data_IF_374898141016
#
_entry.id   IF_374898141016
#
_cell.length_a   1.000
_cell.length_b   1.000
_cell.length_c   1.000
_cell.angle_alpha   90.00
_cell.angle_beta   90.00
_cell.angle_gamma   90.00
#
_symmetry.space_group_name_H-M   'P 1'
#
loop_
_entity.id
_entity.type
_entity.pdbx_description
1 polymer ?
#
# COMPACT_ATOMS: atom_id res chain seq x y z
N UNK A 1 7.17 -14.22 -14.15
CA UNK A 1 6.80 -14.69 -13.44
C UNK A 1 6.34 -14.50 -12.08
N UNK A 2 4.77 -13.80 -11.44
CA UNK A 2 4.94 -13.12 -10.33
C UNK A 2 4.25 -14.31 -9.52
N UNK A 3 4.68 -13.97 -8.19
CA UNK A 3 4.39 -15.37 -6.88
C UNK A 3 2.47 -15.03 -7.20
N UNK A 4 2.26 -13.70 -7.54
CA UNK A 4 0.80 -14.13 -7.33
C UNK A 4 0.18 -15.15 -8.38
N UNK A 5 0.76 -15.08 -9.64
CA UNK A 5 0.48 -15.51 -11.18
C UNK A 5 0.64 -17.15 -10.56
N UNK A 6 1.68 -17.83 -10.13
CA UNK A 6 2.12 -19.28 -9.45
C UNK A 6 0.57 -19.51 -8.15
N UNK A 7 0.37 -18.86 -7.71
CA UNK A 7 -0.60 -19.22 -6.85
C UNK A 7 -2.51 -19.32 -7.22
N UNK A 8 -2.39 -18.95 -8.05
CA UNK A 8 -3.84 -19.27 -9.38
C UNK A 8 -4.00 -20.43 -10.32
N UNK A 9 -2.66 -21.06 -10.14
CA UNK A 9 -2.50 -22.03 -11.29
C UNK A 9 -3.37 -23.18 -10.74
N UNK A 10 -4.54 -23.69 -11.86
CA UNK A 10 -5.16 -24.86 -11.48
C UNK A 10 -4.21 -25.85 -11.59
N UNK A 11 -4.37 -26.52 -10.25
CA UNK A 11 -3.42 -27.83 -9.64
C UNK A 11 -3.50 -29.23 -10.23
N UNK A 12 -4.48 -29.04 -10.69
CA UNK A 12 -4.92 -30.29 -11.55
C UNK A 12 -4.16 -30.95 -13.05
N UNK A 13 -3.48 -29.80 -13.22
CA UNK A 13 -2.65 -30.04 -14.75
C UNK A 13 -0.64 -30.52 -13.85
N UNK A 14 -0.61 -29.79 -12.79
CA UNK A 14 0.93 -30.09 -12.19
C UNK A 14 1.45 -31.22 -11.85
N UNK A 15 2.51 -31.50 -12.45
CA UNK A 15 3.64 -32.53 -12.03
C UNK A 15 3.84 -32.72 -9.93
N UNK A 16 4.19 -33.47 -9.94
CA UNK A 16 4.59 -33.83 -8.55
C UNK A 16 5.67 -32.72 -8.11
N UNK A 17 6.75 -32.29 -8.95
CA UNK A 17 7.80 -31.71 -8.68
C UNK A 17 7.36 -29.96 -8.78
N UNK A 18 6.25 -29.69 -9.28
CA UNK A 18 5.94 -28.11 -9.50
C UNK A 18 5.15 -27.95 -8.24
N UNK A 19 4.02 -29.45 -8.10
CA UNK A 19 3.09 -28.60 -6.93
C UNK A 19 4.45 -28.66 -5.12
N UNK A 20 5.49 -29.15 -5.66
CA UNK A 20 6.55 -29.03 -4.41
C UNK A 20 7.35 -27.59 -4.28
N UNK A 21 7.30 -27.24 -6.07
CA UNK A 21 7.96 -25.95 -5.89
C UNK A 21 6.71 -24.58 -5.23
N UNK A 22 5.36 -24.93 -5.86
CA UNK A 22 4.33 -24.24 -5.61
C UNK A 22 4.24 -24.13 -3.95
N UNK A 23 4.39 -24.97 -2.87
CA UNK A 23 3.64 -25.63 -1.50
C UNK A 23 4.96 -24.91 -1.29
N UNK A 24 5.90 -24.44 -1.65
CA UNK A 24 7.13 -23.88 -0.68
C UNK A 24 7.10 -21.86 -1.22
N UNK A 25 6.54 -21.69 -2.31
CA UNK A 25 6.28 -20.54 -2.41
C UNK A 25 5.00 -20.18 -1.75
N UNK A 26 3.88 -20.84 -1.30
CA UNK A 26 3.23 -20.72 -0.45
C UNK A 26 3.48 -20.73 0.71
N UNK A 27 4.01 -21.31 1.31
CA UNK A 27 4.42 -21.31 2.92
C UNK A 27 5.73 -19.56 2.68
N UNK A 28 6.26 -19.42 1.89
CA UNK A 28 7.38 -18.43 1.68
C UNK A 28 6.24 -16.80 1.63
N UNK A 29 5.05 -16.97 1.18
CA UNK A 29 4.05 -16.32 1.24
C UNK A 29 3.20 -16.22 2.36
N UNK A 30 2.72 -16.32 3.21
CA UNK A 30 2.32 -17.27 4.26
C UNK A 30 3.14 -16.58 5.54
N UNK A 31 4.56 -17.04 5.67
CA UNK A 31 5.33 -16.06 6.36
C UNK A 31 5.51 -14.61 6.44
N UNK A 32 5.96 -14.26 4.45
CA UNK A 32 5.83 -12.76 4.57
C UNK A 32 4.18 -12.24 5.09
N UNK A 33 3.08 -12.61 4.76
CA UNK A 33 1.69 -12.20 5.58
C UNK A 33 1.46 -12.35 7.08
N UNK A 34 1.92 -12.96 7.65
CA UNK A 34 2.02 -13.35 8.56
C UNK A 34 3.31 -12.75 9.55
N UNK A 35 4.49 -12.42 8.97
CA UNK A 35 5.32 -11.05 9.59
C UNK A 35 4.47 -9.94 9.38
N UNK A 36 4.68 -9.46 8.34
CA UNK A 36 3.50 -8.37 8.43
C UNK A 36 2.21 -8.20 9.21
N UNK A 37 1.39 -9.29 9.73
CA UNK A 37 0.27 -8.99 10.69
C UNK A 37 0.64 -9.56 11.93
N UNK A 38 2.43 -9.54 12.41
CA UNK A 38 2.50 -9.83 13.69
C UNK A 38 2.22 -11.51 14.25
N UNK A 39 2.37 -12.02 13.30
CA UNK A 39 1.31 -13.62 13.47
C UNK A 39 2.60 -14.40 13.51
N UNK A 40 3.86 -14.42 13.06
CA UNK A 40 4.89 -15.37 13.17
C UNK A 40 5.70 -15.78 14.52
N UNK A 41 5.62 -16.65 14.93
CA UNK A 41 6.09 -17.23 16.02
C UNK A 41 7.45 -17.14 15.98
N UNK A 42 8.31 -16.86 17.34
CA UNK A 42 9.69 -15.98 17.40
C UNK A 42 9.61 -14.75 17.86
N UNK A 43 8.62 -14.40 17.86
CA UNK A 43 8.43 -13.01 18.33
C UNK A 43 9.11 -11.61 16.99
N UNK A 44 9.52 -10.83 17.48
CA UNK A 44 9.88 -9.48 16.66
C UNK A 44 11.39 -9.67 16.01
N UNK A 45 11.98 -10.78 15.90
CA UNK A 45 12.79 -11.41 14.90
C UNK A 45 12.33 -11.93 13.72
N UNK A 46 10.68 -12.42 13.86
CA UNK A 46 10.36 -12.92 12.68
C UNK A 46 8.97 -12.60 12.14
N UNK A 47 8.57 -11.14 13.10
CA UNK A 47 7.72 -10.15 12.70
C UNK A 47 8.32 -8.78 11.91
N UNK A 48 7.51 -7.96 10.79
CA UNK A 48 7.82 -6.54 10.82
C UNK A 48 7.68 -5.72 11.57
N UNK A 49 8.70 -4.85 11.58
CA UNK A 49 8.89 -3.41 12.81
C UNK A 49 7.73 -2.89 12.68
N UNK A 50 6.94 -2.04 13.46
CA UNK A 50 6.35 -1.20 13.55
C UNK A 50 6.52 0.03 14.23
N UNK A 51 5.59 1.16 13.90
CA UNK A 51 5.94 2.62 14.84
C UNK A 51 4.70 2.28 15.31
N UNK A 52 4.66 2.88 16.87
CA UNK A 52 4.17 3.52 17.97
C UNK A 52 2.12 3.24 17.62
N UNK A 53 1.92 4.39 16.58
CA UNK A 53 0.93 4.24 16.00
C UNK A 53 0.62 2.64 14.75
N UNK A 54 1.30 1.75 14.47
CA UNK A 54 0.46 0.84 13.81
C UNK A 54 1.18 0.79 12.37
N UNK A 55 1.98 1.37 11.83
CA UNK A 55 2.29 1.87 10.67
C UNK A 55 3.45 0.53 10.35
N UNK A 56 3.78 -0.21 9.27
CA UNK A 56 4.76 -1.24 9.12
C UNK A 56 5.98 -0.28 9.20
N UNK A 57 7.31 -1.19 9.72
CA UNK A 57 8.84 0.15 9.69
C UNK A 57 9.64 -0.83 9.12
N UNK A 58 9.96 -0.55 8.19
CA UNK A 58 11.05 -1.40 7.77
C UNK A 58 12.89 -0.76 7.94
N UNK A 59 12.53 0.53 7.67
CA UNK A 59 13.85 1.27 7.85
C UNK A 59 13.17 2.78 7.55
N UNK A 60 14.69 3.69 8.06
CA UNK A 60 14.68 5.05 7.77
C UNK A 60 14.14 5.59 6.51
N UNK A 61 14.89 5.41 5.74
CA UNK A 61 14.73 5.88 4.27
C UNK A 61 13.30 5.09 3.73
N UNK A 62 12.68 6.30 2.82
CA UNK A 62 11.73 5.85 1.95
C UNK A 62 10.42 4.45 2.62
N UNK A 63 10.44 4.63 3.80
CA UNK A 63 9.59 3.98 4.37
C UNK A 63 8.30 3.64 3.90
N UNK A 64 7.60 4.08 3.62
CA UNK A 64 5.99 4.29 2.65
C UNK A 64 6.53 3.24 1.14
N UNK A 65 7.65 3.10 0.91
CA UNK A 65 7.71 2.27 -0.14
C UNK A 65 7.61 0.89 0.07
N UNK A 66 7.73 0.76 1.31
CA UNK A 66 8.07 -0.90 2.13
C UNK A 66 5.87 -1.15 2.48
N UNK A 67 5.71 -0.43 3.17
CA UNK A 67 4.00 -0.12 3.77
C UNK A 67 3.31 -0.72 2.49
N UNK A 68 3.27 1.22 1.42
CA UNK A 68 2.70 -0.02 -0.26
C UNK A 68 3.02 -0.93 -0.47
N UNK A 69 4.08 -1.58 -1.01
CA UNK A 69 4.19 -2.79 -1.49
C UNK A 69 3.39 -3.95 -0.57
N UNK A 70 3.64 -4.12 0.94
CA UNK A 70 2.74 -4.95 1.77
C UNK A 70 1.65 -4.93 1.74
N UNK A 71 1.13 -3.53 1.75
CA UNK A 71 -0.45 -3.67 2.03
C UNK A 71 -1.00 -3.72 0.73
N UNK A 72 -0.43 -3.85 -1.23
CA UNK A 72 -0.83 -4.33 -1.71
C UNK A 72 -0.92 -5.76 -1.75
N UNK A 73 0.00 -6.47 -1.35
CA UNK A 73 0.36 -8.41 -1.35
C UNK A 73 -0.54 -8.70 -0.42
N UNK A 74 -1.15 -8.05 0.98
CA UNK A 74 -1.80 -8.70 1.72
C UNK A 74 -3.09 -8.51 1.07
N UNK A 75 -3.66 -7.36 0.53
CA UNK A 75 -4.92 -7.18 -0.32
C UNK A 75 -4.94 -8.40 -1.33
N UNK A 76 -3.83 -8.79 -2.05
CA UNK A 76 -3.85 -9.38 -3.07
C UNK A 76 -4.24 -10.86 -2.43
N UNK A 77 -3.38 -11.30 -1.16
CA UNK A 77 -3.30 -12.43 -0.45
C UNK A 77 -4.64 -12.70 0.26
N UNK A 78 -5.18 -12.02 0.63
CA UNK A 78 -6.58 -11.60 1.68
C UNK A 78 -7.76 -11.84 -0.11
N UNK A 79 -7.41 -11.78 -0.85
CA UNK A 79 -8.59 -12.23 -2.22
C UNK A 79 -8.56 -13.91 -2.70
N UNK A 80 -6.66 -14.11 -2.58
CA UNK A 80 -6.61 -15.25 -2.63
C UNK A 80 -7.50 -16.56 -1.66
N UNK A 81 -7.42 -15.74 0.21
CA UNK A 81 -7.53 -16.49 0.71
C UNK A 81 -9.20 -16.39 0.79
N UNK A 82 -9.78 -15.97 0.63
CA UNK A 82 -10.70 -15.72 0.32
C UNK A 82 -12.12 -16.38 -1.05
N UNK A 83 -10.92 -16.68 -1.89
CA UNK A 83 -11.71 -17.48 -3.20
C UNK A 83 -11.17 -18.79 -3.25
N UNK A 84 -10.12 -19.51 -1.84
CA UNK A 84 -9.73 -20.71 -1.85
C UNK A 84 -10.94 -21.24 -0.64
N UNK A 85 -11.66 -19.94 0.67
CA UNK A 85 -12.28 -20.11 1.19
C UNK A 85 -11.09 -21.02 2.60
N UNK A 86 -10.14 -20.50 2.43
CA UNK A 86 -9.21 -20.81 3.49
C UNK A 86 -8.45 -19.57 4.79
N UNK A 87 -8.30 -20.72 5.79
CA UNK A 87 -7.38 -19.33 6.70
C UNK A 87 -6.02 -19.32 6.01
N UNK A 88 -5.15 -18.39 6.72
CA UNK A 88 -4.27 -17.70 6.81
C UNK A 88 -3.84 -19.15 7.52
N UNK A 89 -2.32 -19.52 7.29
CA UNK A 89 -2.02 -20.02 8.40
C UNK A 89 -0.41 -19.49 8.43
N UNK A 90 0.20 -19.49 10.14
CA UNK A 90 1.24 -19.15 10.11
C UNK A 90 2.61 -20.27 10.43
N UNK A 91 3.50 -20.31 8.89
CA UNK A 91 4.58 -21.63 9.78
C UNK A 91 5.61 -21.26 10.53
N UNK A 92 5.49 -22.29 11.70
CA UNK A 92 6.47 -22.05 12.16
C UNK A 92 8.08 -22.91 12.07
N UNK A 93 8.98 -22.25 11.59
CA UNK A 93 10.36 -23.03 10.71
C UNK A 93 10.77 -24.09 11.85
N UNK A 94 10.48 -23.49 13.43
CA UNK A 94 10.97 -24.79 14.12
C UNK A 94 10.05 -25.35 14.82
N UNK A 95 9.08 -25.58 14.47
CA UNK A 95 7.50 -26.56 14.72
C UNK A 95 8.13 -27.84 13.94
N UNK A 96 7.49 -29.01 14.77
CA UNK A 96 7.66 -30.60 14.38
C UNK A 96 7.29 -30.63 12.74
N UNK A 97 7.53 -31.12 11.97
CA UNK A 97 6.86 -31.79 10.59
C UNK A 97 5.73 -32.01 10.72
N UNK A 98 4.96 -32.23 11.85
CA UNK A 98 3.58 -33.16 11.79
C UNK A 98 2.63 -32.45 12.59
N UNK A 99 2.70 -31.03 13.32
CA UNK A 99 2.16 -30.54 13.72
C UNK A 99 1.48 -29.38 12.95
N UNK A 100 0.33 -29.26 12.40
CA UNK A 100 -0.87 -28.35 11.85
C UNK A 100 -0.39 -27.19 12.82
N UNK A 101 -0.19 -25.89 12.25
CA UNK A 101 -0.19 -24.54 12.12
C UNK A 101 -2.19 -24.66 12.72
N UNK A 102 -1.92 -23.50 14.14
CA UNK A 102 -3.54 -23.48 14.41
C UNK A 102 -3.53 -22.26 12.90
N UNK A 103 -4.95 -21.76 13.00
CA UNK A 103 -5.56 -20.88 12.22
C UNK A 103 -5.31 -19.85 12.88
N UNK A 104 -4.24 -18.52 11.75
CA UNK A 104 -3.69 -17.81 12.64
C UNK A 104 -4.99 -16.22 12.09
N UNK A 105 -5.26 -16.11 11.60
CA UNK A 105 -6.26 -15.26 10.56
C UNK A 105 -7.12 -15.48 9.55
N UNK A 106 -8.37 -14.88 9.44
CA UNK A 106 -8.97 -14.94 8.22
C UNK A 106 -8.69 -14.38 7.63
N UNK A 107 -9.66 -14.13 5.62
CA UNK A 107 -9.19 -13.57 4.95
C UNK A 107 -9.63 -11.72 5.17
N UNK A 108 -10.67 -12.05 5.82
CA UNK A 108 -11.41 -10.27 6.23
C UNK A 108 -9.83 -9.82 7.21
N UNK A 109 -9.43 -10.28 7.97
CA UNK A 109 -8.75 -9.83 8.96
C UNK A 109 -7.28 -8.97 8.49
N UNK A 110 -6.79 -10.22 7.35
CA UNK A 110 -5.67 -9.97 6.58
C UNK A 110 -5.98 -8.41 5.22
N UNK A 111 -7.13 -8.52 5.22
CA UNK A 111 -7.65 -7.36 4.50
C UNK A 111 -7.57 -6.15 5.47
N UNK A 112 -8.39 -5.92 6.30
CA UNK A 112 -8.60 -5.01 7.13
C UNK A 112 -7.28 -4.26 7.78
N UNK A 113 -6.17 -5.40 7.94
CA UNK A 113 -4.75 -5.01 8.02
C UNK A 113 -4.43 -4.14 6.80
N UNK A 114 -3.88 -4.54 5.85
CA UNK A 114 -3.91 -4.03 4.19
C UNK A 114 -4.62 -2.51 4.56
N UNK A 115 -5.93 -2.69 4.86
CA UNK A 115 -7.03 -1.52 4.57
C UNK A 115 -6.48 -0.68 5.74
N UNK A 116 -5.88 -0.54 6.62
CA UNK A 116 -5.23 -0.03 8.14
C UNK A 116 -3.74 0.89 7.38
N UNK A 117 -2.97 -0.09 6.79
CA UNK A 117 -2.00 0.71 6.55
C UNK A 117 -2.36 1.96 4.96
N UNK A 118 -3.23 1.66 4.30
CA UNK A 118 -3.44 2.30 3.51
C UNK A 118 -4.32 3.92 4.10
N UNK A 119 -4.98 3.40 5.08
CA UNK A 119 -5.92 4.47 5.85
C UNK A 119 -4.72 5.35 6.62
N UNK A 120 -3.44 4.84 7.23
CA UNK A 120 -2.16 5.71 7.39
C UNK A 120 -2.27 6.40 6.55
N UNK A 121 -1.69 5.79 5.17
CA UNK A 121 -0.80 6.77 4.43
C UNK A 121 -2.18 8.15 3.99
N UNK A 122 -3.03 8.04 3.65
CA UNK A 122 -4.76 8.91 3.88
C UNK A 122 -4.95 9.42 4.96
N UNK A 123 -4.16 9.61 5.72
CA UNK A 123 -4.75 10.62 6.80
C UNK A 123 -4.39 10.41 8.60
N UNK A 124 -5.24 8.61 8.70
CA UNK A 124 -5.32 8.17 9.85
C UNK A 124 -4.31 8.06 10.83
N UNK A 125 -3.44 8.86 11.10
CA UNK A 125 -2.67 8.83 11.68
C UNK A 125 -1.82 9.86 12.31
N UNK A 126 -1.34 9.95 13.65
CA UNK A 126 -0.74 11.45 14.47
C UNK A 126 -0.84 12.48 14.47
N UNK A 127 -0.36 12.47 13.09
CA UNK A 127 -0.23 13.97 12.32
C UNK A 127 -1.65 14.41 11.74
N UNK A 128 -2.54 13.63 11.78
CA UNK A 128 -3.31 13.74 10.77
C UNK A 128 -3.34 14.70 9.43
N UNK A 129 -2.37 13.77 8.59
CA UNK A 129 -1.49 13.99 7.73
C UNK A 129 -1.43 13.10 6.31
N UNK A 130 -2.44 13.57 5.33
CA UNK A 130 -2.05 12.19 4.09
C UNK A 130 -0.74 12.49 3.51
N UNK A 131 -0.42 11.44 3.82
CA UNK A 131 0.90 11.20 3.11
C UNK A 131 0.73 10.61 1.50
N UNK A 132 0.11 10.68 0.82
CA UNK A 132 -0.70 11.12 -0.60
C UNK A 132 -0.94 12.15 -0.42
N UNK A 133 0.30 12.62 -1.79
CA UNK A 133 -0.10 14.38 -2.15
C UNK A 133 -1.37 14.68 -3.16
N UNK A 134 -1.88 16.37 -2.37
CA UNK A 134 -3.37 16.19 -3.02
C UNK A 134 -4.66 15.71 -2.59
N UNK A 135 -4.29 14.83 -1.42
CA UNK A 135 -5.19 14.19 -0.95
C UNK A 135 -5.78 14.57 0.85
N UNK A 136 -6.80 14.88 0.79
CA UNK A 136 -7.48 15.53 2.42
C UNK A 136 -7.06 16.76 2.68
N UNK A 137 -7.16 16.93 3.26
CA UNK A 137 -6.36 18.74 4.33
C UNK A 137 -5.40 19.04 4.51
N UNK A 138 -4.71 18.19 4.99
CA UNK A 138 -3.00 18.11 4.90
C UNK A 138 -2.43 17.26 4.21
N UNK A 139 -1.00 17.96 3.46
CA UNK A 139 -0.24 17.24 3.07
C UNK A 139 0.77 17.78 2.41
N UNK A 140 1.78 17.24 2.34
CA UNK A 140 3.42 18.03 2.07
C UNK A 140 3.04 18.42 0.94
N UNK A 141 3.43 19.90 1.34
CA UNK A 141 3.86 21.06 0.18
C UNK A 141 5.35 21.25 -0.26
N UNK A 142 6.31 20.53 0.90
CA UNK A 142 7.62 21.17 0.14
C UNK A 142 8.09 19.15 -0.05
N UNK A 143 7.61 18.50 -0.96
CA UNK A 143 8.36 17.35 -1.49
C UNK A 143 9.56 17.35 -2.50
N UNK A 144 10.35 16.83 -1.88
CA UNK A 144 11.85 16.30 -2.28
C UNK A 144 11.57 15.67 -4.23
N UNK A 145 11.22 16.87 -4.86
CA UNK A 145 10.80 16.76 -6.38
C UNK A 145 11.12 18.11 -7.20
N UNK A 146 12.54 17.46 -8.14
CA UNK A 146 13.26 18.82 -8.92
C UNK A 146 11.95 19.64 -9.69
N UNK A 147 11.18 18.99 -10.09
CA UNK A 147 9.94 19.80 -11.34
C UNK A 147 9.19 20.37 -10.63
N UNK A 148 8.79 20.10 -9.56
CA UNK A 148 7.50 20.02 -8.35
C UNK A 148 7.97 21.75 -7.93
N UNK A 149 9.59 21.76 -7.38
CA UNK A 149 10.03 22.77 -6.65
C UNK A 149 10.24 24.06 -7.17
N UNK A 150 10.96 23.82 -8.77
CA UNK A 150 11.11 24.79 -9.90
C UNK A 150 10.17 25.47 -10.13
N UNK A 151 10.05 27.45 -10.58
CA UNK A 151 9.23 27.89 -10.97
C UNK A 151 9.22 27.07 -12.36
N UNK A 152 7.60 26.84 -13.16
CA UNK A 152 7.47 26.50 -14.51
C UNK A 152 8.31 27.49 -15.53
N UNK A 153 7.94 27.24 -16.74
CA UNK A 153 8.41 28.16 -17.63
C UNK A 153 7.74 28.83 -18.07
N UNK A 154 6.38 28.68 -17.61
CA UNK A 154 5.45 30.00 -17.96
C UNK A 154 5.55 31.13 -16.71
N UNK A 155 6.26 30.78 -15.95
CA UNK A 155 6.55 31.78 -15.22
C UNK A 155 7.74 32.61 -14.94
N UNK A 156 8.56 32.04 -14.97
CA UNK A 156 9.90 31.72 -15.20
C UNK A 156 10.51 31.72 -16.78
N UNK A 157 11.46 32.26 -17.01
CA UNK A 157 11.82 31.97 -18.58
C UNK A 157 13.22 32.20 -18.63
N UNK A 158 13.89 32.43 -17.24
CA UNK A 158 15.37 33.02 -17.15
C UNK A 158 16.35 31.76 -17.63
N UNK A 159 17.50 31.59 -17.51
CA UNK A 159 18.20 30.25 -17.77
C UNK A 159 18.83 30.13 -16.35
N UNK A 160 18.77 28.84 -16.19
CA UNK A 160 19.03 28.18 -14.76
C UNK A 160 20.68 28.16 -14.78
N UNK A 161 21.29 28.32 -13.95
CA UNK A 161 22.06 27.90 -13.97
C UNK A 161 22.84 26.73 -13.05
N UNK A 162 23.81 26.06 -13.41
CA UNK A 162 24.30 24.99 -12.73
C UNK A 162 24.11 24.71 -11.39
N UNK A 163 24.24 25.70 -10.53
CA UNK A 163 24.15 25.74 -8.86
C UNK A 163 22.73 26.05 -8.41
N UNK A 164 22.10 27.08 -9.19
CA UNK A 164 20.77 28.13 -8.79
C UNK A 164 19.78 26.89 -8.63
N UNK A 165 19.42 25.83 -9.06
CA UNK A 165 18.24 25.17 -8.85
C UNK A 165 18.35 24.61 -7.34
N UNK A 166 19.64 24.04 -6.63
CA UNK A 166 20.11 24.51 -5.35
C UNK A 166 19.90 25.31 -4.17
N UNK A 167 20.44 26.59 -4.93
CA UNK A 167 20.38 28.06 -4.23
C UNK A 167 18.86 28.50 -4.03
N UNK A 168 18.44 28.45 -5.50
CA UNK A 168 16.90 29.23 -5.01
C UNK A 168 15.34 28.02 -5.31
N UNK A 169 15.81 27.01 -4.95
CA UNK A 169 14.27 25.96 -4.64
C UNK A 169 14.71 24.94 -4.05
N UNK A 170 16.16 24.00 -4.00
CA UNK A 170 15.92 23.01 -3.12
C UNK A 170 16.17 23.53 -1.61
N UNK A 171 16.67 24.95 -1.58
CA UNK A 171 16.62 25.06 0.15
C UNK A 171 16.04 26.37 0.61
N UNK A 172 15.21 26.56 -0.57
CA UNK A 172 14.11 27.54 -0.14
C UNK A 172 12.89 27.08 0.87
N UNK A 173 12.47 27.71 1.76
CA UNK A 173 11.47 27.51 3.06
C UNK A 173 9.77 27.51 2.41
N UNK A 174 10.32 28.41 1.26
CA UNK A 174 8.75 28.03 0.44
C UNK A 174 8.11 26.52 0.50
N UNK A 175 6.76 26.69 0.15
CA UNK A 175 6.07 25.47 -0.61
C UNK A 175 6.51 25.34 -2.37
N UNK A 176 6.38 23.96 -2.78
CA UNK A 176 6.73 23.80 -4.28
C UNK A 176 5.51 24.81 -5.03
N UNK A 177 5.46 25.59 -6.06
CA UNK A 177 5.28 25.89 -7.11
C UNK A 177 3.95 25.25 -7.29
N UNK A 178 4.41 23.73 -7.46
CA UNK A 178 3.96 22.64 -7.97
C UNK A 178 3.24 21.72 -7.15
N UNK A 179 1.75 21.21 -6.87
CA UNK A 179 2.10 19.85 -6.01
C UNK A 179 1.83 18.94 -7.01
N UNK A 180 2.10 17.59 -6.17
CA UNK A 180 3.00 16.29 -7.37
C UNK A 180 1.81 15.06 -6.73
N UNK A 181 0.56 15.84 -7.76
CA UNK A 181 -0.67 15.24 -7.19
C UNK A 181 -0.37 13.54 -7.38
N UNK A 182 -0.93 12.83 -6.67
CA UNK A 182 -1.00 11.30 -6.83
C UNK A 182 0.43 10.42 -6.21
N UNK A 183 1.27 11.50 -5.59
CA UNK A 183 2.70 10.94 -5.37
C UNK A 183 2.53 10.94 -3.75
N UNK A 184 3.08 9.40 -3.80
CA UNK A 184 3.02 9.27 -1.68
C UNK A 184 4.29 9.18 -1.49
N UNK A 185 4.68 9.83 -1.02
CA UNK A 185 6.36 10.21 -0.09
C UNK A 185 6.50 9.45 0.60
N UNK A 186 8.02 9.35 1.05
CA UNK A 186 8.72 8.47 2.04
C UNK A 186 8.13 8.31 3.33
N UNK A 187 7.28 9.33 4.12
CA UNK A 187 6.43 9.37 4.88
C UNK A 187 7.12 9.49 6.51
N UNK A 188 6.41 9.08 7.47
CA UNK A 188 7.24 9.63 9.05
C UNK A 188 8.50 8.37 8.84
N UNK A 189 9.06 8.86 10.26
CA UNK A 189 10.03 8.36 10.57
C UNK A 189 9.65 7.41 11.54
N UNK A 190 10.02 6.45 12.51
CA UNK A 190 10.18 5.51 13.06
C UNK A 190 8.90 5.56 14.49
N UNK A 191 8.96 6.99 15.07
CA UNK A 191 8.19 7.64 15.76
C UNK A 191 6.86 8.23 15.39
N UNK A 192 6.26 8.15 14.06
CA UNK A 192 5.39 8.83 13.88
C UNK A 192 5.46 10.31 13.11
N UNK A 193 6.79 10.84 13.40
CA UNK A 193 7.00 11.99 12.91
C UNK A 193 7.57 12.52 11.38
N UNK A 194 6.83 13.24 10.83
CA UNK A 194 7.04 13.84 9.50
C UNK A 194 7.10 15.15 9.39
N UNK A 195 8.57 15.35 8.74
CA UNK A 195 9.12 16.72 8.56
C UNK A 195 8.88 17.37 7.18
N UNK A 196 8.03 18.31 6.61
CA UNK A 196 7.89 18.77 5.14
C UNK A 196 9.08 19.61 4.95
N UNK A 197 10.09 19.32 4.93
CA UNK A 197 11.30 19.91 4.48
C UNK A 197 11.59 19.12 3.15
N UNK A 198 11.97 19.81 2.03
CA UNK A 198 12.87 19.06 0.85
C UNK A 198 14.08 18.36 0.80
N UNK A 199 14.91 19.16 1.89
CA UNK A 199 15.94 18.52 2.79
C UNK A 199 15.90 17.38 3.39
N UNK A 200 14.53 16.69 4.06
CA UNK A 200 14.26 15.41 4.67
C UNK A 200 14.17 14.66 3.56
N UNK A 201 14.80 14.14 2.70
CA UNK A 201 14.42 13.48 1.77
C UNK A 201 14.27 11.63 1.80
N UNK A 202 14.72 11.45 3.23
CA UNK A 202 14.43 10.27 3.34
C UNK A 202 12.60 9.95 3.57
N UNK A 203 11.87 11.14 4.00
CA UNK A 203 10.57 11.82 4.48
C UNK A 203 10.13 11.76 2.90
N UNK A 204 10.21 13.16 2.69
CA UNK A 204 10.17 13.41 1.61
C UNK A 204 10.16 13.19 -0.06
N UNK A 205 11.06 11.87 -0.35
CA UNK A 205 11.09 11.33 -1.64
C UNK A 205 9.73 10.75 -2.14
N UNK A 206 9.29 11.15 -3.70
CA UNK A 206 8.15 11.21 -4.11
C UNK A 206 8.43 9.93 -5.45
N UNK A 207 8.06 8.93 -4.79
CA UNK A 207 8.54 7.58 -5.71
C UNK A 207 7.22 6.63 -6.40
N UNK A 208 7.67 6.39 -7.92
CA UNK A 208 6.79 5.82 -8.52
C UNK A 208 6.52 4.48 -7.78
N UNK A 209 7.36 3.44 -7.18
CA UNK A 209 7.60 2.44 -6.12
C UNK A 209 6.78 2.68 -5.28
N UNK A 210 6.40 4.12 -4.48
CA UNK A 210 5.45 3.78 -3.80
C UNK A 210 4.07 3.88 -4.37
N UNK A 211 3.91 4.89 -5.04
CA UNK A 211 2.80 5.15 -5.23
C UNK A 211 1.92 3.93 -6.58
N UNK A 212 2.57 3.01 -7.35
CA UNK A 212 2.06 2.36 -7.93
C UNK A 212 1.47 0.84 -7.37
N UNK A 213 1.93 0.74 -6.20
CA UNK A 213 1.58 -0.31 -5.49
C UNK A 213 0.22 -0.01 -4.50
N UNK A 214 -0.15 1.18 -4.47
CA UNK A 214 -1.40 1.79 -3.95
C UNK A 214 -2.92 2.31 -4.84
N UNK A 215 -1.98 1.91 -5.93
CA UNK A 215 -3.49 2.10 -7.38
C UNK A 215 -4.09 0.88 -7.04
N UNK A 216 -3.16 -0.41 -6.83
CA UNK A 216 -3.63 -1.75 -6.59
C UNK A 216 -4.96 -2.08 -5.49
N UNK A 217 -4.05 -1.31 -4.48
CA UNK A 217 -5.39 -1.30 -3.05
C UNK A 217 -6.23 -0.44 -3.26
N UNK A 218 -6.28 0.92 -3.41
CA UNK A 218 -7.33 1.82 -3.65
C UNK A 218 -8.07 1.03 -4.47
N UNK A 219 -8.04 0.67 -6.02
CA UNK A 219 -9.22 0.14 -6.72
C UNK A 219 -9.80 -0.84 -6.41
N UNK A 220 -9.07 -1.99 -5.65
CA UNK A 220 -9.80 -3.33 -4.74
C UNK A 220 -10.97 -2.43 -3.59
N UNK A 221 -10.21 -1.61 -2.56
CA UNK A 221 -11.24 -0.76 -1.95
C UNK A 221 -12.37 -0.12 -2.52
N UNK A 222 -12.23 0.58 -3.08
CA UNK A 222 -13.20 0.94 -4.14
C UNK A 222 -14.60 0.41 -4.78
N UNK A 223 -14.05 -1.03 -5.30
CA UNK A 223 -14.58 -2.35 -5.28
C UNK A 223 -15.48 -2.48 -4.20
N UNK A 224 -15.08 -2.86 -3.69
CA UNK A 224 -15.20 -3.35 -2.03
C UNK A 224 -16.78 -2.16 -1.41
N UNK A 225 -16.69 -0.87 -1.56
CA UNK A 225 -17.43 0.12 -0.99
C UNK A 225 -18.49 0.08 -1.85
N UNK A 226 -17.93 0.33 -3.36
CA UNK A 226 -19.23 0.36 -4.54
C UNK A 226 -20.14 -1.15 -4.28
N UNK A 227 -19.49 -2.30 -3.84
CA UNK A 227 -20.28 -3.17 -3.68
C UNK A 227 -21.10 -3.45 -2.36
N UNK A 228 -20.81 -2.90 -1.32
CA UNK A 228 -21.73 -2.53 -0.08
C UNK A 228 -22.81 -1.29 -0.15
N UNK A 229 -22.05 -0.53 -1.12
CA UNK A 229 -23.30 0.54 -1.58
C UNK A 229 -23.89 0.18 -2.25
N UNK A 230 -24.50 -1.35 -3.24
CA UNK A 230 -25.17 -1.97 -4.04
C UNK A 230 -24.85 -1.05 -5.67
N UNK A 231 -23.76 -0.25 -5.37
CA UNK A 231 -23.31 0.34 -6.89
C UNK A 231 -23.28 -0.95 -8.22
N UNK A 232 -22.90 -2.08 -7.86
CA UNK A 232 -22.98 -2.92 -8.80
C UNK A 232 -23.73 -3.38 -9.00
N UNK A 233 -25.74 -3.17 -9.01
CA UNK A 233 -26.69 -3.57 -9.13
C UNK A 233 -26.66 -2.93 -10.62
N UNK A 234 -27.09 -3.82 -11.45
CA UNK A 234 -28.04 -3.36 -12.93
C UNK A 234 -29.17 -2.08 -12.62
N UNK A 235 -29.20 -0.92 -13.24
CA UNK A 235 -30.49 -0.09 -12.93
C UNK A 235 -31.83 -1.39 -13.07
N UNK A 236 -32.62 -1.11 -11.74
CA UNK A 236 -33.76 -1.75 -11.58
C UNK A 236 -34.64 -1.57 -13.18
N UNK A 237 -34.73 -2.57 -13.86
CA UNK A 237 -35.87 -1.80 -15.05
C UNK A 237 -37.47 -2.23 -14.09
N UNK A 238 -38.55 -0.82 -13.75
CA UNK A 238 -39.12 -0.94 -13.15
C UNK A 238 -39.78 0.82 -13.99
N UNK A 239 -39.38 0.85 -15.15
CA UNK A 239 -40.68 1.91 -15.52
C UNK A 239 -42.08 1.37 -15.97
N UNK A 240 -42.91 2.03 -15.17
CA UNK A 240 -44.74 1.80 -14.91
C UNK A 240 -45.16 1.85 -17.01
N UNK A 241 -45.35 1.00 -17.76
CA UNK A 241 -45.56 0.86 -19.18
C UNK A 241 -47.21 1.36 -18.24
N UNK A 242 -47.33 2.90 -18.92
CA UNK A 242 -48.41 3.60 -19.29
C UNK A 242 -49.54 3.06 -20.69
N UNK A 243 -50.51 1.87 -20.26
CA UNK A 243 -51.56 2.14 -21.00
C UNK A 243 -52.25 3.28 -21.27
N UNK A 244 -51.95 3.42 -22.57
CA UNK A 244 -52.78 4.86 -23.48
C UNK A 244 -53.79 3.82 -23.85
N UNK A 245 -54.75 3.81 -22.75
CA UNK A 245 -56.62 3.46 -23.25
C UNK A 245 -57.02 4.81 -24.03
N UNK A 246 -57.72 4.82 -25.38
CA UNK A 246 -58.51 5.73 -26.30
C UNK A 246 -58.00 6.48 -26.55
#
# INVERSE_FOLDING_TARGET
>A
MDIGEQLLVEEKHLSSQQREVLEKYRSKAEYYVCSCMGRNPGGAAHNAGRTPAGLLFIRPWNNLQYVSNAAFLLTVYSDVLSYLSLPLLCPDPDAAADEAAPAAADAGEVLEFARSQADYILGTNPMATSYLVGYGEAYPRRVHHRAASSASYARDRDFIGCLQGFDSWYSAAAENPHDLVGAVVGGPNGNDVFTDHRGAYMQTEACTYNTAPMVGVFSRLMELERRRRGEDAPPSSTSPVAEDDL
#
